data_IF_898828343880
#
_entry.id   IF_898828343880
#
_cell.length_a   1.000
_cell.length_b   1.000
_cell.length_c   1.000
_cell.angle_alpha   90.00
_cell.angle_beta   90.00
_cell.angle_gamma   90.00
#
_symmetry.space_group_name_H-M   'P 1'
#
loop_
_entity.id
_entity.type
_entity.pdbx_description
1 polymer ?
#
# COMPACT_ATOMS: atom_id res chain seq x y z
N UNK A 1 -11.69 -2.53 18.49
CA UNK A 1 -10.26 -2.16 18.65
C UNK A 1 -9.39 -2.88 18.83
N UNK A 2 -9.39 -4.02 19.66
CA UNK A 2 -8.56 -5.19 19.88
C UNK A 2 -7.51 -5.20 18.76
N UNK A 3 -8.76 -5.74 17.58
CA UNK A 3 -7.92 -5.78 15.95
C UNK A 3 -7.29 -4.96 15.02
N UNK A 4 -7.79 -3.36 15.86
CA UNK A 4 -6.71 -2.70 15.26
C UNK A 4 -5.22 -2.64 15.66
N UNK A 5 -5.37 -3.16 17.23
CA UNK A 5 -4.44 -2.88 18.09
C UNK A 5 -3.41 -4.08 17.73
N UNK A 6 -4.41 -5.38 17.72
CA UNK A 6 -3.12 -6.68 17.34
C UNK A 6 -2.55 -6.57 16.24
N UNK A 7 -3.15 -6.14 15.24
CA UNK A 7 -2.94 -5.47 14.08
C UNK A 7 -2.01 -4.32 13.57
N UNK A 8 -1.72 -4.20 14.79
CA UNK A 8 -0.96 -2.82 14.31
C UNK A 8 -1.47 -1.55 13.23
N UNK A 9 -2.74 -1.80 13.26
CA UNK A 9 -3.48 -0.69 12.16
C UNK A 9 -3.18 0.72 12.64
N UNK A 10 -3.02 1.15 11.19
CA UNK A 10 -2.81 2.85 11.66
C UNK A 10 -3.77 3.60 11.29
N UNK A 11 -4.80 2.97 11.65
CA UNK A 11 -6.29 3.60 11.18
C UNK A 11 -7.54 3.13 11.58
N UNK A 12 -8.11 3.34 12.36
CA UNK A 12 -9.56 2.96 12.15
C UNK A 12 -10.48 3.58 11.71
N UNK A 13 -10.99 3.50 10.65
CA UNK A 13 -12.25 3.76 9.19
C UNK A 13 -13.36 3.64 9.73
N UNK A 14 -14.24 4.74 9.55
CA UNK A 14 -15.53 4.33 9.69
C UNK A 14 -16.89 5.21 8.49
N UNK A 15 -17.80 4.82 8.20
CA UNK A 15 -18.88 5.49 7.52
C UNK A 15 -19.76 5.93 8.46
N UNK A 16 -20.34 6.97 8.61
CA UNK A 16 -21.48 7.15 9.58
C UNK A 16 -22.00 8.20 8.97
N UNK A 17 -24.13 8.24 9.59
CA UNK A 17 -24.70 9.10 8.90
C UNK A 17 -24.83 9.94 9.97
N UNK A 18 -24.61 9.68 11.07
CA UNK A 18 -25.23 10.27 12.56
C UNK A 18 -24.02 10.43 13.54
N UNK A 19 -22.72 9.83 13.11
CA UNK A 19 -21.36 10.33 14.20
C UNK A 19 -21.46 9.22 15.48
N UNK A 20 -23.12 8.33 15.68
CA UNK A 20 -23.15 7.09 16.62
C UNK A 20 -21.76 5.83 16.26
N UNK A 21 -21.24 5.97 15.95
CA UNK A 21 -20.35 4.35 15.39
C UNK A 21 -18.92 5.11 15.73
N UNK A 22 -18.69 6.22 15.10
CA UNK A 22 -17.58 6.94 15.26
C UNK A 22 -17.34 7.25 16.80
N UNK A 23 -18.33 7.87 17.43
CA UNK A 23 -18.21 7.67 18.93
C UNK A 23 -18.50 6.48 19.90
N UNK A 24 -18.98 5.71 19.11
CA UNK A 24 -18.93 4.47 19.94
C UNK A 24 -17.44 3.86 20.02
N UNK A 25 -17.14 4.26 19.19
CA UNK A 25 -15.43 3.20 18.88
C UNK A 25 -14.44 4.77 19.57
N UNK A 26 -14.59 5.53 19.84
CA UNK A 26 -14.15 6.64 20.24
C UNK A 26 -13.78 7.16 21.94
N UNK A 27 -14.85 6.11 22.43
CA UNK A 27 -15.33 5.82 23.94
C UNK A 27 -13.81 4.70 24.27
N UNK A 28 -13.39 3.79 23.29
CA UNK A 28 -12.84 2.53 23.77
C UNK A 28 -11.05 3.25 23.74
N UNK A 29 -10.94 4.48 22.99
CA UNK A 29 -10.04 5.45 22.97
C UNK A 29 -8.64 4.45 22.46
N UNK A 30 -8.97 4.38 21.17
CA UNK A 30 -7.65 3.97 20.89
C UNK A 30 -6.38 4.48 20.26
N UNK A 31 -5.51 3.74 20.77
CA UNK A 31 -3.73 4.51 20.25
C UNK A 31 -3.74 4.61 18.64
N UNK A 32 -4.64 4.24 17.34
CA UNK A 32 -4.41 4.87 16.36
C UNK A 32 -5.89 5.98 15.94
N UNK A 33 -5.60 6.72 15.44
CA UNK A 33 -6.64 8.08 14.71
C UNK A 33 -7.81 6.87 14.05
N UNK A 34 -9.11 7.50 14.48
CA UNK A 34 -10.42 7.39 13.67
C UNK A 34 -10.85 8.03 12.60
N UNK A 35 -10.60 7.80 11.77
CA UNK A 35 -10.82 8.75 10.39
C UNK A 35 -12.17 8.53 10.21
N UNK A 36 -13.23 9.62 9.91
CA UNK A 36 -14.78 8.73 10.17
C UNK A 36 -15.23 9.54 9.17
N UNK A 37 -15.79 9.42 7.96
CA UNK A 37 -16.59 9.31 6.54
C UNK A 37 -17.44 9.78 7.00
N UNK A 38 -18.56 10.98 6.54
CA UNK A 38 -19.92 11.59 6.90
C UNK A 38 -20.08 12.48 5.61
N UNK A 39 -21.41 12.00 4.94
CA UNK A 39 -22.28 12.81 4.26
C UNK A 39 -22.66 14.31 4.52
N UNK A 40 -23.02 14.49 5.96
CA UNK A 40 -23.86 15.56 6.38
C UNK A 40 -22.61 16.27 7.20
N UNK A 41 -22.22 17.64 6.78
CA UNK A 41 -21.41 18.29 7.12
C UNK A 41 -22.32 18.82 8.68
N UNK A 42 -22.95 19.33 9.34
CA UNK A 42 -23.55 19.36 10.42
C UNK A 42 -22.91 18.07 11.53
N UNK A 43 -23.11 16.70 11.21
CA UNK A 43 -22.57 15.77 11.55
C UNK A 43 -21.22 15.70 11.79
N UNK A 44 -20.11 15.96 10.62
CA UNK A 44 -18.72 16.30 10.61
C UNK A 44 -18.41 17.32 11.76
N UNK A 45 -18.99 18.20 11.74
CA UNK A 45 -18.88 19.16 12.85
C UNK A 45 -18.61 18.66 14.14
N UNK A 46 -19.93 17.93 14.44
CA UNK A 46 -19.72 17.35 15.95
C UNK A 46 -19.11 16.14 16.30
N UNK A 47 -18.82 15.59 14.96
CA UNK A 47 -17.52 15.00 15.51
C UNK A 47 -16.44 15.12 15.74
N UNK A 48 -15.81 16.26 14.72
CA UNK A 48 -14.42 17.18 15.56
C UNK A 48 -14.48 17.41 17.13
N UNK A 49 -15.39 17.04 17.97
CA UNK A 49 -15.48 17.36 19.36
C UNK A 49 -15.20 15.65 20.10
N UNK A 50 -15.51 14.91 19.21
CA UNK A 50 -14.99 13.63 19.38
C UNK A 50 -13.59 12.84 19.47
N UNK A 51 -13.40 12.34 20.72
CA UNK A 51 -12.01 12.07 20.66
C UNK A 51 -11.41 11.07 19.98
N UNK A 52 -10.07 11.54 19.28
CA UNK A 52 -9.27 11.21 18.44
C UNK A 52 -10.43 10.66 16.78
N UNK A 53 -11.37 11.45 17.00
CA UNK A 53 -11.53 11.41 15.74
C UNK A 53 -11.30 12.37 14.94
N UNK A 54 -10.92 12.01 13.67
CA UNK A 54 -10.64 12.86 12.49
C UNK A 54 -11.95 12.63 11.26
N UNK A 55 -12.73 13.74 11.43
CA UNK A 55 -13.69 13.78 10.22
C UNK A 55 -13.27 14.10 8.85
N UNK A 56 -14.30 13.64 8.43
CA UNK A 56 -13.63 13.70 6.40
C UNK A 56 -14.77 13.64 5.44
N UNK A 57 -15.32 13.93 5.27
CA UNK A 57 -16.61 14.56 3.82
C UNK A 57 -16.27 13.51 3.02
N UNK A 58 -17.45 12.78 2.98
CA UNK A 58 -17.10 11.27 1.83
C UNK A 58 -18.66 11.64 0.68
N UNK A 59 -18.37 11.01 -0.37
CA UNK A 59 -19.76 10.61 -1.01
C UNK A 59 -20.81 9.76 -0.85
N UNK A 60 -21.87 9.30 -1.08
CA UNK A 60 -22.73 8.38 -0.54
C UNK A 60 -22.63 7.58 -1.99
N UNK A 61 -22.47 6.23 -1.43
CA UNK A 61 -22.15 5.27 -2.85
C UNK A 61 -23.15 4.11 -2.58
N UNK A 62 -24.05 3.58 -3.31
CA UNK A 62 -24.63 2.15 -3.49
C UNK A 62 -24.29 0.96 -2.51
N UNK A 63 -23.02 0.81 -2.84
CA UNK A 63 -22.36 -0.60 -2.65
C UNK A 63 -21.80 -0.24 -1.73
N UNK A 64 -21.48 -1.15 -0.61
CA UNK A 64 -20.45 -1.38 0.73
C UNK A 64 -19.49 -1.42 0.07
N UNK A 65 -18.56 -2.18 -0.88
CA UNK A 65 -17.03 -2.05 -0.71
C UNK A 65 -16.79 -0.99 -1.74
N UNK A 66 -17.54 -0.60 -2.15
CA UNK A 66 -17.38 1.03 -3.48
C UNK A 66 -17.48 2.21 -2.21
N UNK A 67 -18.15 2.09 -1.36
CA UNK A 67 -18.25 2.92 0.12
C UNK A 67 -16.63 3.09 0.66
N UNK A 68 -16.28 1.98 0.91
CA UNK A 68 -14.90 1.62 2.20
C UNK A 68 -13.52 2.03 1.16
N UNK A 69 -13.77 1.24 -0.35
CA UNK A 69 -12.59 1.98 -1.10
C UNK A 69 -12.89 3.25 -1.21
N UNK A 70 -13.97 4.29 -1.28
CA UNK A 70 -14.13 6.00 -1.54
C UNK A 70 -13.22 6.36 0.15
N UNK A 71 -13.78 6.15 0.57
CA UNK A 71 -13.28 6.33 1.85
C UNK A 71 -11.69 6.40 2.33
N UNK A 72 -11.02 4.80 2.20
CA UNK A 72 -10.11 5.11 1.99
C UNK A 72 -9.18 5.70 1.07
N UNK A 73 -9.88 5.61 -0.30
CA UNK A 73 -9.21 6.84 -1.40
C UNK A 73 -8.92 8.38 -0.68
N UNK A 74 -9.99 8.77 -0.21
CA UNK A 74 -10.43 10.08 0.32
C UNK A 74 -9.49 10.36 1.42
N UNK A 75 -9.35 9.38 2.48
CA UNK A 75 -8.62 9.72 3.85
C UNK A 75 -6.98 9.44 3.21
N UNK A 76 -6.32 8.97 1.76
CA UNK A 76 -5.63 9.11 1.26
C UNK A 76 -5.11 10.05 0.73
N UNK A 77 -5.80 10.63 -0.19
CA UNK A 77 -5.88 12.13 -0.50
C UNK A 77 -5.69 13.01 0.26
N UNK A 78 -6.07 13.06 1.69
CA UNK A 78 -5.71 14.12 2.79
C UNK A 78 -4.21 13.70 3.70
N UNK A 79 -3.71 12.28 3.29
CA UNK A 79 -2.63 12.49 3.90
C UNK A 79 -2.34 11.87 5.42
N UNK A 80 -3.98 10.88 5.44
CA UNK A 80 -4.04 10.39 6.92
C UNK A 80 -3.88 8.91 6.79
N UNK A 81 -3.84 8.68 5.59
CA UNK A 81 -3.16 6.93 5.49
C UNK A 81 -2.46 7.16 4.10
N UNK A 82 -1.65 6.14 3.96
CA UNK A 82 -0.60 5.58 3.01
C UNK A 82 -0.64 4.28 2.16
N UNK A 83 -0.66 4.37 0.83
CA UNK A 83 -0.61 2.93 0.37
C UNK A 83 0.33 2.03 1.15
N UNK A 84 0.09 0.99 0.93
CA UNK A 84 0.44 -0.30 2.37
C UNK A 84 0.39 -0.16 3.76
N UNK A 85 -0.34 0.43 4.27
CA UNK A 85 -0.83 1.17 5.66
C UNK A 85 -1.85 -0.17 5.85
N UNK A 86 -2.10 -0.39 6.90
CA UNK A 86 -3.37 -1.36 7.15
C UNK A 86 -4.24 -0.46 8.04
N UNK A 87 -5.36 -0.99 7.68
CA UNK A 87 -6.54 -0.33 8.12
C UNK A 87 -7.72 -1.08 8.55
N UNK A 88 -8.59 -0.83 9.73
CA UNK A 88 -9.63 -1.36 9.83
C UNK A 88 -11.14 -0.43 9.77
N UNK A 89 -12.15 -0.87 9.25
CA UNK A 89 -12.95 0.00 8.59
C UNK A 89 -14.23 -1.07 9.17
N UNK A 90 -15.00 0.19 9.70
CA UNK A 90 -16.20 -0.76 10.33
C UNK A 90 -17.49 0.34 9.89
N UNK A 91 -18.98 -0.39 9.42
CA UNK A 91 -19.66 0.52 9.09
C UNK A 91 -21.07 -0.37 10.15
N UNK A 92 -22.17 0.12 9.78
CA UNK A 92 -23.84 -0.36 9.57
C UNK A 92 -23.87 -0.90 8.14
N UNK A 93 -24.51 -1.63 7.98
CA UNK A 93 -24.93 -2.40 6.75
C UNK A 93 -26.61 -2.51 7.49
N UNK A 94 -27.40 -2.23 6.28
CA UNK A 94 -27.91 -1.56 5.10
C UNK A 94 -27.26 -0.14 5.37
N UNK A 95 -26.65 0.44 4.22
CA UNK A 95 -25.63 1.79 3.79
C UNK A 95 -26.85 2.74 4.18
N UNK A 96 -26.41 3.99 4.94
CA UNK A 96 -27.91 4.59 4.79
C UNK A 96 -28.67 4.61 5.66
N UNK A 97 -29.27 3.38 6.51
CA UNK A 97 -29.41 3.58 7.87
C UNK A 97 -28.76 3.76 8.68
N UNK A 98 -29.40 4.58 9.76
CA UNK A 98 -28.24 4.73 11.18
C UNK A 98 -29.10 3.61 12.09
N UNK A 99 -28.44 3.17 13.10
CA UNK A 99 -28.96 2.58 14.08
C UNK A 99 -27.65 1.42 14.57
N UNK A 100 -27.39 0.62 13.53
CA UNK A 100 -26.40 -0.41 13.49
C UNK A 100 -25.05 -0.09 13.34
N UNK A 101 -23.94 -1.12 13.83
CA UNK A 101 -22.39 -1.19 13.28
C UNK A 101 -22.47 -2.76 13.37
N UNK A 102 -22.37 -3.69 12.45
CA UNK A 102 -22.37 -5.03 12.62
C UNK A 102 -21.47 -4.89 11.18
N UNK A 103 -20.63 -4.43 11.10
CA UNK A 103 -19.41 -4.53 9.95
C UNK A 103 -18.21 -4.58 10.10
N UNK A 104 -17.06 -5.05 9.97
CA UNK A 104 -15.81 -4.79 10.57
C UNK A 104 -14.89 -5.57 9.22
N UNK A 105 -14.05 -5.08 8.68
CA UNK A 105 -13.55 -5.14 7.61
C UNK A 105 -11.63 -4.57 7.48
N UNK A 106 -10.75 -5.89 7.63
CA UNK A 106 -9.59 -5.24 7.53
C UNK A 106 -8.78 -5.16 5.78
N UNK A 107 -8.75 -3.85 5.71
CA UNK A 107 -7.73 -3.71 4.48
C UNK A 107 -6.42 -2.82 3.83
N UNK A 108 -5.78 -3.46 3.21
CA UNK A 108 -4.55 -2.55 3.02
C UNK A 108 -4.80 -1.48 1.81
N UNK A 109 -4.07 -0.47 2.77
CA UNK A 109 -4.60 1.09 1.76
C UNK A 109 -4.22 0.63 0.25
N UNK A 110 -4.81 1.25 -1.19
CA UNK A 110 -4.26 0.59 -2.26
C UNK A 110 -4.07 -0.59 -2.48
N UNK A 111 -3.31 -0.36 -4.22
CA UNK A 111 -3.68 -1.65 -5.16
C UNK A 111 -2.32 -2.56 -4.72
N UNK A 112 -1.82 -3.04 -3.21
CA UNK A 112 -0.80 -3.79 -3.15
C UNK A 112 -0.53 -5.18 -4.11
N UNK A 113 -0.04 -5.03 -4.97
CA UNK A 113 0.21 -6.59 -5.50
C UNK A 113 1.17 -7.80 -4.37
N UNK A 114 2.32 -7.03 -4.27
CA UNK A 114 3.35 -8.39 -3.56
C UNK A 114 4.22 -7.27 -2.18
N UNK A 115 4.14 -8.15 -1.56
CA UNK A 115 5.30 -7.73 0.06
C UNK A 115 6.11 -8.28 -0.01
N UNK A 116 7.08 -7.70 0.59
CA UNK A 116 8.34 -8.13 0.69
C UNK A 116 9.72 -7.50 1.40
N UNK A 117 10.56 -7.81 2.23
CA UNK A 117 11.48 -7.17 2.54
C UNK A 117 11.99 -6.61 2.17
N UNK A 118 12.37 -4.78 1.99
CA UNK A 118 12.64 -3.84 0.96
C UNK A 118 14.30 -3.92 2.16
N UNK A 119 15.16 -4.17 0.84
CA UNK A 119 17.05 -3.55 1.78
C UNK A 119 17.40 -2.51 1.25
N UNK A 120 17.15 -2.09 -0.23
CA UNK A 120 17.83 -0.89 -1.02
C UNK A 120 16.70 0.32 -0.45
N UNK A 121 17.00 1.82 -0.46
CA UNK A 121 16.16 2.73 -0.42
C UNK A 121 16.66 3.27 -1.77
N UNK A 122 14.75 3.30 -1.98
CA UNK A 122 14.33 3.84 -3.58
C UNK A 122 13.03 3.52 -3.83
N UNK A 123 12.16 4.43 -4.55
CA UNK A 123 11.12 4.15 -5.41
C UNK A 123 11.11 4.16 -7.03
N UNK A 124 10.88 3.48 -7.53
CA UNK A 124 11.13 3.37 -8.82
C UNK A 124 9.58 3.25 -9.64
N UNK A 125 9.60 3.28 -10.52
CA UNK A 125 8.42 3.56 -11.65
C UNK A 125 8.92 2.80 -13.02
N UNK A 126 8.48 1.65 -13.07
CA UNK A 126 8.96 0.77 -14.78
C UNK A 126 8.14 -0.48 -14.86
N UNK A 127 8.21 -0.77 -15.92
CA UNK A 127 7.73 -2.19 -16.18
C UNK A 127 8.60 -3.19 -16.10
N UNK A 128 7.46 -4.42 -15.58
CA UNK A 128 8.03 -5.61 -14.87
C UNK A 128 8.18 -6.13 -16.13
N UNK A 129 9.83 -6.98 -15.57
CA UNK A 129 10.04 -8.26 -16.39
C UNK A 129 9.94 -9.17 -15.76
N UNK A 130 9.34 -10.31 -15.71
CA UNK A 130 9.30 -11.32 -14.83
C UNK A 130 10.09 -12.14 -15.94
N UNK A 131 10.98 -13.08 -15.37
CA UNK A 131 11.80 -14.03 -15.64
C UNK A 131 12.45 -14.80 -15.00
N UNK A 132 11.62 -16.29 -15.54
CA UNK A 132 11.85 -17.82 -15.03
C UNK A 132 13.19 -18.17 -15.41
N UNK A 133 12.93 -18.17 -16.42
CA UNK A 133 14.51 -18.94 -17.46
C UNK A 133 15.46 -17.68 -17.87
N UNK A 134 17.12 -17.90 -17.77
CA UNK A 134 18.21 -16.69 -18.48
C UNK A 134 17.98 -16.76 -19.86
N UNK A 135 17.15 -17.62 -20.66
CA UNK A 135 16.56 -17.17 -22.32
C UNK A 135 15.31 -16.05 -22.02
N UNK A 136 14.67 -16.17 -21.28
CA UNK A 136 13.38 -14.74 -21.45
C UNK A 136 14.03 -13.48 -20.83
N UNK A 137 14.93 -13.19 -20.08
CA UNK A 137 15.54 -12.07 -19.62
C UNK A 137 15.94 -11.68 -21.05
N UNK A 138 16.74 -12.72 -21.70
CA UNK A 138 17.43 -11.79 -23.03
C UNK A 138 16.42 -11.09 -23.76
N UNK A 139 15.09 -11.72 -24.31
CA UNK A 139 14.23 -11.50 -25.01
C UNK A 139 13.21 -9.82 -24.54
N UNK A 140 13.10 -10.43 -23.38
CA UNK A 140 12.13 -9.78 -23.13
C UNK A 140 12.82 -7.91 -21.90
N UNK A 141 13.99 -8.58 -21.69
CA UNK A 141 14.67 -7.33 -20.68
C UNK A 141 14.61 -5.74 -21.82
N UNK A 142 13.82 -4.59 -21.33
CA UNK A 142 14.25 -3.16 -21.78
C UNK A 142 15.30 -2.37 -20.67
N UNK A 143 16.15 -1.88 -21.10
CA UNK A 143 16.42 -1.00 -20.07
C UNK A 143 15.88 -0.07 -19.40
N UNK A 144 16.37 -0.27 -17.96
CA UNK A 144 15.26 0.66 -17.02
C UNK A 144 14.00 -0.39 -16.30
N UNK A 145 14.07 -1.73 -17.10
CA UNK A 145 12.90 -2.46 -16.70
C UNK A 145 13.15 -2.78 -14.89
N UNK A 146 12.24 -3.27 -14.34
CA UNK A 146 11.98 -3.97 -12.57
C UNK A 146 12.10 -5.59 -12.87
N UNK A 147 13.47 -6.01 -12.88
CA UNK A 147 13.53 -7.48 -13.02
C UNK A 147 12.76 -8.30 -11.81
N UNK A 148 12.24 -8.92 -12.10
CA UNK A 148 11.14 -10.22 -10.93
C UNK A 148 12.16 -11.44 -11.30
N UNK A 149 12.59 -12.03 -10.32
CA UNK A 149 13.00 -13.63 -10.44
C UNK A 149 13.08 -14.51 -9.28
N UNK A 150 13.02 -15.36 -9.55
CA UNK A 150 12.76 -16.87 -8.01
C UNK A 150 13.95 -16.40 -7.60
N UNK A 151 15.05 -16.38 -8.16
CA UNK A 151 16.63 -16.39 -7.61
C UNK A 151 17.45 -16.08 -8.80
N UNK A 152 18.42 -15.31 -8.06
CA UNK A 152 19.31 -14.06 -7.99
C UNK A 152 20.91 -15.17 -8.74
N UNK A 153 21.52 -14.84 -10.11
CA UNK A 153 22.99 -15.71 -9.77
C UNK A 153 23.59 -14.70 -10.65
N UNK A 154 24.67 -15.22 -10.56
CA UNK A 154 25.71 -14.42 -11.25
C UNK A 154 25.69 -13.93 -13.22
N UNK A 155 24.89 -14.92 -13.28
CA UNK A 155 25.26 -14.81 -15.09
C UNK A 155 23.80 -13.35 -15.69
N UNK A 156 22.62 -13.21 -14.59
CA UNK A 156 22.26 -12.04 -14.96
C UNK A 156 22.80 -10.58 -14.33
N UNK A 157 23.71 -10.86 -14.02
CA UNK A 157 24.54 -9.26 -13.44
C UNK A 157 24.52 -8.35 -14.73
N UNK A 158 24.77 -8.61 -15.66
CA UNK A 158 24.74 -7.39 -16.94
C UNK A 158 23.28 -7.22 -17.02
N UNK A 159 22.30 -7.89 -16.80
CA UNK A 159 20.68 -7.20 -16.80
C UNK A 159 20.28 -6.33 -15.43
N UNK A 160 20.59 -7.19 -14.54
CA UNK A 160 20.80 -6.21 -12.96
C UNK A 160 21.74 -4.79 -12.92
N UNK A 161 22.59 -4.44 -13.74
CA UNK A 161 22.97 -2.69 -13.72
C UNK A 161 22.17 -2.13 -14.93
N UNK A 162 21.46 -2.87 -15.23
CA UNK A 162 20.91 -1.88 -16.67
C UNK A 162 19.44 -1.64 -15.73
N UNK A 163 18.71 -2.11 -15.25
CA UNK A 163 17.31 -2.99 -14.68
C UNK A 163 17.37 -1.49 -13.25
N UNK A 164 15.75 -0.60 -13.00
CA UNK A 164 15.74 0.10 -11.95
C UNK A 164 15.50 -0.58 -10.91
N UNK A 165 14.77 -1.70 -11.13
CA UNK A 165 14.45 -2.36 -9.79
C UNK A 165 14.58 -3.83 -9.64
N UNK A 166 14.84 -4.50 -8.67
CA UNK A 166 14.90 -6.15 -8.64
C UNK A 166 13.61 -6.62 -7.78
N UNK A 167 13.05 -7.51 -7.99
CA UNK A 167 12.24 -7.98 -6.97
C UNK A 167 12.77 -9.71 -7.01
N UNK A 168 12.81 -9.87 -6.02
CA UNK A 168 12.97 -11.80 -5.69
C UNK A 168 12.17 -12.25 -4.72
N UNK A 169 12.27 -13.95 -5.12
CA UNK A 169 11.05 -14.59 -4.18
C UNK A 169 11.83 -15.22 -2.76
N UNK A 170 13.41 -15.58 -2.97
CA UNK A 170 14.01 -15.83 -2.40
C UNK A 170 13.97 -15.15 -0.96
N UNK A 171 13.92 -15.17 0.34
CA UNK A 171 14.25 -14.13 1.78
C UNK A 171 15.64 -14.03 1.71
N UNK A 172 16.10 -13.10 2.35
CA UNK A 172 17.17 -13.10 3.25
C UNK A 172 18.01 -11.96 2.90
N UNK A 173 18.35 -10.86 4.18
CA UNK A 173 19.40 -9.71 3.49
C UNK A 173 20.63 -10.24 3.07
N UNK A 174 21.17 -11.43 3.04
CA UNK A 174 22.57 -11.78 2.29
C UNK A 174 22.79 -12.60 0.86
N UNK A 175 21.71 -12.36 0.40
CA UNK A 175 21.32 -13.13 -0.76
C UNK A 175 21.86 -12.31 -2.15
N UNK A 176 22.27 -13.03 -2.83
CA UNK A 176 23.13 -12.25 -3.98
C UNK A 176 22.51 -10.66 -4.30
N UNK A 177 21.24 -10.84 -4.30
CA UNK A 177 20.09 -9.95 -5.08
C UNK A 177 20.17 -8.55 -4.20
N UNK A 178 20.18 -8.81 -2.82
CA UNK A 178 20.39 -7.79 -1.72
C UNK A 178 21.62 -7.31 -1.71
N UNK A 179 22.99 -7.53 -1.92
CA UNK A 179 23.97 -7.14 -1.82
C UNK A 179 24.60 -6.37 -2.77
N UNK A 180 23.75 -7.10 -4.07
CA UNK A 180 23.96 -6.32 -5.43
C UNK A 180 23.52 -5.21 -5.67
N UNK A 181 21.88 -5.42 -5.06
CA UNK A 181 21.02 -3.85 -5.15
C UNK A 181 21.76 -3.00 -4.43
N UNK A 182 22.46 -3.29 -3.22
CA UNK A 182 22.73 -2.10 -2.05
C UNK A 182 24.06 -1.83 -2.77
N UNK A 183 25.17 -2.46 -3.50
CA UNK A 183 26.19 -1.97 -4.13
C UNK A 183 25.87 -1.26 -5.92
N UNK A 184 24.85 -1.54 -6.38
CA UNK A 184 24.47 -0.63 -7.40
C UNK A 184 23.48 0.68 -7.06
N UNK A 185 23.02 0.61 -5.76
CA UNK A 185 22.24 1.50 -5.48
C UNK A 185 20.92 1.51 -6.26
N UNK A 186 20.15 0.29 -6.33
CA UNK A 186 19.14 -0.43 -7.12
C UNK A 186 18.32 -0.23 -6.28
N UNK A 187 16.82 -0.07 -5.58
CA UNK A 187 16.02 -0.73 -4.98
C UNK A 187 15.59 -1.62 -5.26
N UNK A 188 15.69 -2.63 -3.86
CA UNK A 188 15.48 -4.34 -4.25
C UNK A 188 14.68 -4.78 -3.07
N UNK A 189 13.39 -5.67 -3.24
CA UNK A 189 13.00 -6.19 -2.67
C UNK A 189 13.29 -7.97 -2.48
N UNK A 190 13.26 -8.33 -1.72
CA UNK A 190 13.52 -9.79 -1.18
C UNK A 190 12.77 -10.49 -0.56
N UNK A 191 12.34 -11.58 -0.53
CA UNK A 191 11.24 -12.45 0.13
C UNK A 191 9.61 -12.48 -0.54
N UNK A 192 9.65 -11.57 -1.51
CA UNK A 192 8.53 -11.70 -2.57
C UNK A 192 7.47 -12.88 -3.02
N UNK A 193 6.92 -13.50 -1.84
CA UNK A 193 6.59 -14.51 -2.10
C UNK A 193 5.40 -14.73 -3.26
N UNK A 194 6.04 -15.98 -4.20
CA UNK A 194 5.16 -16.19 -5.47
C UNK A 194 5.06 -15.03 -6.13
N UNK A 195 5.91 -13.81 -6.21
CA UNK A 195 6.16 -12.74 -6.79
C UNK A 195 6.32 -12.96 -8.74
N UNK A 196 6.83 -14.13 -8.91
CA UNK A 196 6.71 -14.46 -10.50
C UNK A 196 5.39 -14.84 -11.08
N UNK A 197 4.52 -15.57 -10.20
CA UNK A 197 3.16 -15.92 -10.66
C UNK A 197 2.24 -14.85 -10.19
N UNK A 198 2.15 -14.12 -9.31
CA UNK A 198 1.36 -13.15 -8.81
C UNK A 198 1.46 -11.85 -10.21
N UNK A 199 2.74 -11.43 -10.60
CA UNK A 199 3.16 -9.93 -11.78
C UNK A 199 3.00 -10.63 -12.85
N UNK A 200 2.91 -9.86 -13.87
CA UNK A 200 2.76 -10.52 -15.01
C UNK A 200 4.26 -9.17 -15.91
N UNK A 201 4.37 -9.57 -16.71
CA UNK A 201 5.75 -8.68 -17.70
C UNK A 201 5.21 -8.06 -18.17
N UNK A 202 5.73 -6.95 -18.48
CA UNK A 202 5.05 -5.59 -19.30
C UNK A 202 3.97 -4.79 -18.55
N UNK A 203 3.03 -4.60 -17.46
CA UNK A 203 2.81 -4.23 -16.50
C UNK A 203 3.48 -3.18 -16.04
N UNK A 204 3.05 -2.19 -15.95
CA UNK A 204 3.85 -1.03 -15.19
C UNK A 204 3.38 -0.94 -13.54
N UNK A 205 4.46 -0.77 -12.45
CA UNK A 205 4.27 -1.15 -11.33
C UNK A 205 4.98 0.07 -10.50
N UNK A 206 4.40 0.42 -9.57
CA UNK A 206 5.78 1.14 -8.34
C UNK A 206 6.37 0.19 -7.60
N UNK A 207 7.49 0.36 -7.89
CA UNK A 207 8.49 -0.41 -6.07
C UNK A 207 8.98 0.71 -5.30
N UNK A 208 8.35 0.35 -4.02
CA UNK A 208 8.90 1.32 -2.80
C UNK A 208 9.59 0.14 -2.10
N UNK A 209 11.10 0.52 -2.22
CA UNK A 209 11.79 -0.30 -1.05
C UNK A 209 12.07 0.20 0.30
N UNK A 210 11.47 1.11 0.28
CA UNK A 210 12.05 1.76 2.17
C UNK A 210 10.49 1.03 3.08
N UNK A 211 9.59 0.77 2.05
CA UNK A 211 8.10 -0.07 2.74
C UNK A 211 7.97 -1.75 2.44
N UNK A 212 9.24 -2.05 1.18
CA UNK A 212 9.10 -3.38 0.84
C UNK A 212 7.48 -3.95 -0.05
N UNK A 213 7.10 -2.91 0.05
CA UNK A 213 5.84 -3.22 -0.93
C UNK A 213 5.85 -2.53 -2.42
N UNK A 214 4.95 -3.54 -3.15
CA UNK A 214 4.62 -3.51 -4.97
C UNK A 214 3.45 -2.94 -5.39
N UNK A 215 3.01 -1.87 -5.57
CA UNK A 215 1.89 -1.39 -5.97
C UNK A 215 1.52 -1.62 -7.32
N UNK A 216 0.00 -1.37 -7.84
CA UNK A 216 -0.12 -1.21 -9.00
C UNK A 216 -0.21 -0.06 -9.85
N UNK A 217 0.06 0.30 -10.86
CA UNK A 217 0.61 1.31 -11.39
C UNK A 217 -0.15 2.59 -12.01
N UNK A 218 -0.97 3.05 -11.37
CA UNK A 218 -1.62 4.55 -12.06
C UNK A 218 -1.11 5.84 -10.68
N UNK A 219 0.21 6.15 -10.93
CA UNK A 219 0.32 7.75 -10.50
C UNK A 219 1.71 7.84 -11.49
N UNK A 220 1.64 9.03 -12.31
CA UNK A 220 2.95 9.49 -12.95
C UNK A 220 3.89 10.82 -12.15
N UNK A 221 3.85 10.33 -10.73
CA UNK A 221 4.66 11.41 -9.87
C UNK A 221 6.00 10.32 -9.26
N UNK A 222 6.85 9.63 -10.12
CA UNK A 222 8.36 10.00 -9.43
C UNK A 222 9.18 11.43 -8.85
N UNK A 223 8.86 11.63 -7.96
CA UNK A 223 9.74 12.66 -7.33
C UNK A 223 10.79 12.76 -7.52
N UNK A 224 11.51 13.08 -8.20
CA UNK A 224 12.93 12.90 -8.09
C UNK A 224 13.18 13.87 -6.78
N UNK A 225 14.05 13.28 -5.81
CA UNK A 225 14.65 13.99 -4.68
C UNK A 225 15.85 14.25 -5.22
N UNK A 226 15.66 15.37 -5.23
CA UNK A 226 17.28 16.46 -5.77
C UNK A 226 17.54 16.23 -4.66
N UNK A 227 19.17 16.05 -4.45
CA UNK A 227 20.00 16.05 -3.92
C UNK A 227 20.28 17.55 -3.49
N UNK A 228 19.83 18.01 -2.49
CA UNK A 228 20.55 19.18 -2.06
C UNK A 228 21.32 18.67 -1.34
N UNK A 229 22.63 18.80 -1.86
CA UNK A 229 24.08 19.17 -1.86
C UNK A 229 24.05 20.50 -0.92
N UNK A 230 24.37 20.54 0.50
CA UNK A 230 25.13 21.78 1.53
C UNK A 230 26.34 21.73 1.58
#
# INVERSE_FOLDING_TARGET
VTTAHDLGAVAIMTVTKSGRTARTISKYRPACPIISGTTNSKVMYQMNLSWGVVPIMVEEKDNTDELFDHVVNVAREKGLVKNGDLTVITAGVPLGISGTTNLLKVQLVGDVLVTGDGISLGTVCSNLCVCTTQAELKQNFHEGDIIVIPKSSNEIMPYMRKASGIITEEPGMNTHAAIVGLSLNIPVIVGAANATQILRSGVTVRLDSDRGIVYAGKEKKCVKKTQQKK
#
